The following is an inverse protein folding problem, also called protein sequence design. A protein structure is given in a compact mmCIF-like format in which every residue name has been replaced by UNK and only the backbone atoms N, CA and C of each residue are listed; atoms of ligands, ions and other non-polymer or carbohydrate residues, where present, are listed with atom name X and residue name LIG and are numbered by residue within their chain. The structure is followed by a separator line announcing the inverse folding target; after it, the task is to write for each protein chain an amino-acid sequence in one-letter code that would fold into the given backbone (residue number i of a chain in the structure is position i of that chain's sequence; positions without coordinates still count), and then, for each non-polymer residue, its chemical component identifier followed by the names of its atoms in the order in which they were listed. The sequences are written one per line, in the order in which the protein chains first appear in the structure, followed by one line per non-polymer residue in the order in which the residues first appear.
data_IF_774181137914
#
_entry.id   IF_774181137914
#
_cell.length_a   1.000
_cell.length_b   1.000
_cell.length_c   1.000
_cell.angle_alpha   90.00
_cell.angle_beta   90.00
_cell.angle_gamma   90.00
#
_symmetry.space_group_name_H-M   'P 1'
#
loop_
_entity.id
_entity.type
_entity.pdbx_description
1 polymer ?
#
# COMPACT_ATOMS: atom_id res chain seq x y z
N UNK A 1 -47.84 11.70 0.01
CA UNK A 1 -46.83 10.70 -0.84
C UNK A 1 -46.82 10.82 -2.33
N UNK A 2 -46.16 11.80 -2.26
CA UNK A 2 -45.74 11.80 -3.57
C UNK A 2 -44.46 11.46 -4.14
N UNK A 3 -44.29 10.36 -5.08
CA UNK A 3 -43.41 9.76 -5.00
C UNK A 3 -41.95 9.59 -5.04
N UNK A 4 -41.10 9.40 -4.02
CA UNK A 4 -39.99 9.71 -3.45
C UNK A 4 -39.32 8.74 -3.90
N UNK A 5 -39.79 7.25 -4.59
CA UNK A 5 -39.19 6.47 -5.26
C UNK A 5 -39.06 7.33 -6.75
N UNK A 6 -39.68 8.28 -7.48
CA UNK A 6 -38.91 8.52 -8.70
C UNK A 6 -37.67 9.02 -8.83
N UNK A 7 -37.38 10.04 -7.54
CA UNK A 7 -36.29 10.82 -7.24
C UNK A 7 -35.35 9.84 -7.25
N UNK A 8 -35.15 8.88 -6.36
CA UNK A 8 -34.16 7.42 -6.08
C UNK A 8 -33.62 7.09 -7.18
N UNK A 9 -34.64 6.56 -8.17
CA UNK A 9 -34.68 6.19 -9.48
C UNK A 9 -34.15 6.80 -10.82
N UNK A 10 -34.34 7.93 -10.80
CA UNK A 10 -33.75 9.09 -11.74
C UNK A 10 -32.06 9.29 -11.48
N UNK A 11 -32.42 8.98 -10.09
CA UNK A 11 -30.69 9.35 -9.45
C UNK A 11 -29.83 8.05 -9.64
N UNK A 12 -30.21 7.25 -9.17
CA UNK A 12 -29.74 5.64 -10.06
C UNK A 12 -29.49 5.57 -11.48
N UNK A 13 -29.96 5.42 -12.11
CA UNK A 13 -30.01 5.63 -13.78
C UNK A 13 -29.32 6.76 -13.73
N UNK A 14 -28.59 8.38 -13.32
CA UNK A 14 -27.77 8.78 -14.08
C UNK A 14 -26.51 7.78 -13.14
N UNK A 15 -26.31 7.57 -12.09
CA UNK A 15 -25.35 7.14 -11.64
C UNK A 15 -24.85 5.79 -12.29
N UNK A 16 -25.62 5.03 -12.81
CA UNK A 16 -25.83 4.23 -13.74
C UNK A 16 -25.32 4.33 -15.37
N UNK A 17 -25.81 5.60 -15.69
CA UNK A 17 -25.18 6.32 -17.01
C UNK A 17 -23.64 6.52 -16.86
N UNK A 18 -23.35 7.35 -15.95
CA UNK A 18 -22.04 7.96 -15.35
C UNK A 18 -21.44 6.59 -15.05
N UNK A 19 -21.33 5.36 -15.01
CA UNK A 19 -20.96 4.07 -14.59
C UNK A 19 -20.80 3.67 -16.43
N UNK A 20 -21.55 3.66 -17.24
CA UNK A 20 -21.69 2.86 -18.68
C UNK A 20 -20.78 3.88 -19.39
N UNK A 21 -20.20 5.21 -18.92
CA UNK A 21 -20.08 6.13 -19.87
C UNK A 21 -18.47 5.68 -19.41
N UNK A 22 -17.76 5.48 -18.13
CA UNK A 22 -16.60 5.28 -17.72
C UNK A 22 -16.38 3.73 -18.09
N UNK A 23 -17.25 2.79 -18.69
CA UNK A 23 -16.82 1.72 -19.19
C UNK A 23 -16.56 2.02 -21.20
N UNK A 24 -17.59 2.85 -21.58
CA UNK A 24 -17.58 3.09 -22.67
C UNK A 24 -16.04 3.94 -23.20
N UNK A 25 -15.63 5.45 -22.10
CA UNK A 25 -14.51 5.89 -22.50
C UNK A 25 -13.31 4.26 -22.72
N UNK A 26 -12.84 4.50 -23.72
CA UNK A 26 -11.25 3.67 -23.80
C UNK A 26 -10.35 4.83 -23.98
N UNK A 27 -9.55 4.41 -22.99
CA UNK A 27 -7.97 5.04 -23.09
C UNK A 27 -6.78 3.87 -23.56
N UNK A 28 -6.11 4.62 -24.98
CA UNK A 28 -4.84 3.80 -24.99
C UNK A 28 -4.30 3.74 -24.18
N UNK A 29 -3.06 2.72 -23.97
CA UNK A 29 -1.66 2.51 -23.03
C UNK A 29 -0.99 1.19 -23.69
N UNK A 30 0.22 1.94 -23.05
CA UNK A 30 1.31 0.59 -24.19
C UNK A 30 1.71 -0.12 -22.63
N UNK A 31 1.96 -1.50 -22.88
CA UNK A 31 2.56 -2.22 -22.00
C UNK A 31 3.65 -2.78 -22.27
N UNK A 32 4.26 -2.79 -21.55
CA UNK A 32 6.18 -3.55 -21.76
C UNK A 32 5.68 -4.92 -22.00
N UNK A 33 6.21 -5.52 -23.20
CA UNK A 33 6.08 -6.65 -23.34
C UNK A 33 7.67 -7.51 -22.99
N UNK A 34 8.42 -7.09 -23.04
CA UNK A 34 9.58 -7.53 -22.24
C UNK A 34 10.02 -6.53 -20.84
N UNK A 35 11.17 -7.03 -19.89
CA UNK A 35 12.05 -6.09 -18.84
C UNK A 35 12.45 -4.94 -20.21
N UNK A 36 12.41 -3.51 -20.05
CA UNK A 36 12.71 -2.38 -20.96
C UNK A 36 13.24 -1.28 -19.63
N UNK A 37 14.54 -0.96 -20.24
CA UNK A 37 15.34 0.20 -19.70
C UNK A 37 15.30 1.53 -20.41
N UNK A 38 14.72 2.71 -20.15
CA UNK A 38 14.89 3.53 -20.64
C UNK A 38 15.32 4.96 -19.95
N UNK A 39 16.11 5.87 -20.55
CA UNK A 39 16.30 7.21 -19.33
C UNK A 39 15.66 8.55 -20.73
N UNK A 40 14.75 8.88 -19.64
CA UNK A 40 13.89 10.31 -20.04
C UNK A 40 15.51 11.63 -20.37
N UNK A 41 14.91 12.37 -21.56
CA UNK A 41 15.60 13.44 -21.71
C UNK A 41 16.00 14.34 -20.19
N UNK A 42 16.71 14.61 -19.85
CA UNK A 42 17.45 15.27 -18.20
C UNK A 42 16.55 14.28 -16.99
N UNK A 43 15.94 12.92 -16.65
CA UNK A 43 15.65 11.83 -16.08
C UNK A 43 17.14 10.75 -15.92
N UNK A 44 16.38 10.97 -14.72
CA UNK A 44 17.29 8.98 -13.86
C UNK A 44 16.76 8.10 -15.25
N UNK A 45 17.26 7.11 -15.04
CA UNK A 45 17.25 5.50 -16.01
C UNK A 45 15.97 5.15 -15.17
N UNK A 46 15.33 4.36 -15.74
CA UNK A 46 13.73 4.28 -15.09
C UNK A 46 13.80 2.50 -15.84
N UNK A 47 14.00 1.29 -14.79
CA UNK A 47 13.53 0.06 -15.44
C UNK A 47 12.13 0.05 -14.61
N UNK A 48 11.53 -0.56 -16.40
CA UNK A 48 9.86 -0.85 -16.36
C UNK A 48 10.07 -2.68 -16.73
N UNK A 49 9.60 -3.31 -15.83
CA UNK A 49 9.55 -4.96 -16.04
C UNK A 49 7.95 -4.73 -16.78
N UNK A 50 8.41 -6.58 -17.38
CA UNK A 50 7.21 -6.84 -18.66
C UNK A 50 5.75 -6.66 -17.84
N UNK A 51 4.92 -6.03 -18.77
CA UNK A 51 3.67 -6.26 -18.50
C UNK A 51 3.58 -4.89 -17.68
N UNK A 52 4.22 -4.24 -17.31
CA UNK A 52 4.33 -2.49 -16.88
C UNK A 52 3.65 -1.37 -17.68
N UNK A 53 3.16 -0.34 -17.37
CA UNK A 53 2.25 0.45 -18.47
C UNK A 53 3.98 1.57 -18.64
N UNK A 54 3.94 1.88 -20.32
CA UNK A 54 4.80 2.65 -20.45
C UNK A 54 4.45 4.14 -20.68
N UNK A 55 5.09 5.25 -20.16
CA UNK A 55 4.34 6.47 -20.18
C UNK A 55 4.32 6.58 -21.80
N UNK A 56 3.66 7.71 -22.56
CA UNK A 56 3.23 7.66 -23.82
C UNK A 56 5.01 8.56 -24.48
N UNK A 57 4.58 9.27 -23.48
CA UNK A 57 5.99 10.36 -24.04
C UNK A 57 7.52 9.70 -24.05
N UNK A 58 7.64 8.65 -23.55
CA UNK A 58 8.47 7.46 -23.36
C UNK A 58 8.54 6.25 -24.36
N UNK A 59 8.08 6.16 -25.09
CA UNK A 59 7.27 5.05 -26.20
C UNK A 59 8.49 5.60 -27.02
N UNK A 60 8.46 7.16 -27.19
CA UNK A 60 9.76 7.22 -28.35
C UNK A 60 11.24 6.85 -28.20
N UNK A 61 11.28 6.39 -26.28
CA UNK A 61 13.03 5.72 -26.02
C UNK A 61 12.57 4.28 -25.80
N UNK A 62 11.66 3.74 -26.43
CA UNK A 62 11.83 2.42 -26.07
C UNK A 62 11.63 2.03 -27.68
N UNK A 63 11.86 0.60 -27.72
CA UNK A 63 11.98 -0.01 -29.18
C UNK A 63 10.17 -0.27 -29.47
N UNK A 64 9.76 -0.43 -30.70
CA UNK A 64 8.52 -0.90 -31.15
C UNK A 64 7.93 -2.37 -30.31
N UNK A 65 8.88 -3.52 -30.79
CA UNK A 65 8.34 -4.69 -30.46
C UNK A 65 8.43 -4.78 -28.57
N UNK A 66 9.00 -4.16 -28.35
CA UNK A 66 9.13 -4.08 -26.34
C UNK A 66 8.00 -3.45 -25.84
N UNK A 67 6.71 -2.88 -26.76
CA UNK A 67 5.68 -2.68 -26.27
C UNK A 67 4.39 -3.29 -26.76
N UNK A 68 3.14 -3.41 -26.48
CA UNK A 68 1.87 -3.62 -27.03
C UNK A 68 1.36 -2.84 -26.77
N UNK A 69 0.62 -2.02 -27.72
CA UNK A 69 -0.97 -0.98 -27.57
C UNK A 69 -2.17 -1.86 -27.23
N UNK A 70 -2.61 -1.50 -25.87
CA UNK A 70 -4.02 -2.33 -25.32
C UNK A 70 -4.64 -1.02 -24.95
N UNK A 71 -6.03 -1.16 -25.45
CA UNK A 71 -7.23 -0.43 -25.00
C UNK A 71 -8.11 -0.36 -23.74
N UNK A 72 -7.63 0.44 -22.83
CA UNK A 72 -8.63 -0.51 -21.04
C UNK A 72 -9.59 1.08 -21.52
N UNK A 73 -10.89 0.32 -20.74
CA UNK A 73 -11.73 1.69 -19.91
C UNK A 73 -11.17 2.22 -19.13
N UNK A 74 -11.92 3.65 -18.84
CA UNK A 74 -11.22 4.69 -18.01
C UNK A 74 -11.99 3.74 -16.51
N UNK A 75 -12.97 3.18 -16.72
CA UNK A 75 -13.04 2.53 -15.54
C UNK A 75 -12.09 1.69 -15.07
N UNK A 76 -11.49 0.92 -15.41
CA UNK A 76 -10.47 -0.54 -15.12
C UNK A 76 -9.22 1.05 -14.52
N UNK A 77 -9.03 1.52 -15.25
CA UNK A 77 -7.85 2.86 -14.84
C UNK A 77 -7.69 3.02 -13.73
N UNK A 78 -9.72 3.51 -12.90
CA UNK A 78 -9.78 4.03 -11.51
C UNK A 78 -9.73 3.12 -10.65
N UNK A 79 -10.11 1.75 -10.71
CA UNK A 79 -9.94 0.51 -10.00
C UNK A 79 -9.02 -0.20 -9.96
N UNK A 80 -8.53 -0.07 -10.63
CA UNK A 80 -6.84 -0.70 -11.29
C UNK A 80 -5.32 -0.57 -10.68
N UNK A 81 -4.88 -0.83 -9.74
CA UNK A 81 -3.52 -0.70 -9.81
C UNK A 81 -2.44 -0.62 -10.53
N UNK A 82 -1.52 -0.41 -10.19
CA UNK A 82 0.01 0.10 -11.40
C UNK A 82 0.03 -1.39 -11.81
N UNK A 83 -0.04 -2.32 -11.00
CA UNK A 83 0.14 -4.08 -10.89
C UNK A 83 -0.64 -4.40 -12.07
N UNK A 84 -1.25 -3.79 -12.62
CA UNK A 84 -2.46 -4.30 -13.49
C UNK A 84 -3.75 -5.21 -12.56
N UNK A 85 -3.79 -5.20 -11.04
CA UNK A 85 -4.94 -6.42 -10.22
C UNK A 85 -5.86 -5.10 -9.95
N UNK A 86 -7.14 -5.78 -9.56
CA UNK A 86 -8.10 -4.78 -8.97
C UNK A 86 -7.49 -4.57 -7.61
N UNK A 87 -7.54 -2.58 -7.70
CA UNK A 87 -7.07 -2.39 -6.54
C UNK A 87 -8.21 -2.04 -4.56
N UNK A 88 -7.99 -3.01 -3.81
CA UNK A 88 -8.89 -2.92 -2.55
C UNK A 88 -9.28 -1.53 -2.30
N UNK A 89 -8.25 -0.48 -1.94
CA UNK A 89 -8.45 0.51 -1.72
C UNK A 89 -9.06 1.67 -2.85
N UNK A 90 -8.91 1.47 -3.88
CA UNK A 90 -9.54 2.44 -4.88
C UNK A 90 -11.20 1.43 -5.42
N UNK A 91 -11.34 0.52 -5.04
CA UNK A 91 -12.44 -0.18 -5.34
C UNK A 91 -12.97 0.70 -4.30
N UNK A 92 -12.96 0.35 -3.11
CA UNK A 92 -13.91 0.85 -1.74
C UNK A 92 -14.20 2.46 -2.06
N UNK A 93 -12.79 3.43 -2.39
CA UNK A 93 -13.22 4.62 -2.64
C UNK A 93 -14.14 4.58 -3.77
N UNK A 94 -13.79 4.40 -4.63
CA UNK A 94 -14.89 4.07 -5.92
C UNK A 94 -16.39 4.15 -5.43
N UNK A 95 -16.51 2.97 -4.57
CA UNK A 95 -18.32 2.60 -4.16
C UNK A 95 -18.49 3.79 -3.09
N UNK A 96 -18.22 3.68 -2.37
CA UNK A 96 -18.03 5.19 -1.65
C UNK A 96 -18.79 6.29 -2.49
N UNK A 97 -17.59 6.68 -3.13
CA UNK A 97 -18.27 8.10 -3.90
C UNK A 97 -19.05 7.77 -4.95
N UNK A 98 -19.75 6.40 -5.23
CA UNK A 98 -20.80 6.49 -6.32
C UNK A 98 -21.98 6.45 -5.08
N UNK A 99 -22.16 5.85 -3.88
CA UNK A 99 -23.01 5.75 -3.09
C UNK A 99 -23.42 7.18 -2.63
N UNK A 100 -22.33 7.58 -2.28
CA UNK A 100 -22.54 9.85 -1.64
C UNK A 100 -22.91 10.53 -3.17
N UNK A 101 -22.40 10.63 -4.20
CA UNK A 101 -23.03 11.05 -5.21
C UNK A 101 -24.19 10.63 -5.91
N UNK A 102 -24.53 9.53 -5.77
CA UNK A 102 -26.12 8.94 -6.15
C UNK A 102 -27.46 9.64 -4.51
N UNK A 103 -26.77 9.34 -3.43
CA UNK A 103 -27.66 10.59 -2.74
C UNK A 103 -27.85 11.98 -2.66
N UNK A 104 -26.92 12.53 -3.06
CA UNK A 104 -26.28 14.07 -3.75
C UNK A 104 -27.57 14.54 -4.65
N UNK A 105 -27.16 13.59 -5.60
CA UNK A 105 -28.37 13.59 -6.59
C UNK A 105 -29.61 13.16 -6.81
N UNK A 106 -29.93 12.00 -5.85
CA UNK A 106 -31.44 12.14 -5.08
C UNK A 106 -31.81 13.32 -4.53
N UNK A 107 -31.47 13.90 -3.22
CA UNK A 107 -31.68 14.83 -2.49
C UNK A 107 -31.75 16.23 -3.28
N UNK A 108 -30.95 16.21 -4.32
CA UNK A 108 -31.35 17.62 -5.38
C UNK A 108 -32.29 17.60 -5.98
N UNK A 109 -32.49 16.06 -6.50
CA UNK A 109 -33.80 16.23 -7.17
C UNK A 109 -34.86 16.32 -6.85
N UNK A 110 -35.17 15.62 -5.28
CA UNK A 110 -36.10 16.37 -4.42
C UNK A 110 -36.33 17.27 -4.16
N UNK A 111 -35.52 17.99 -3.92
CA UNK A 111 -35.45 19.45 -3.70
C UNK A 111 -36.05 20.47 -4.99
N UNK A 112 -35.77 20.14 -5.69
CA UNK A 112 -36.38 20.49 -7.36
C UNK A 112 -37.39 20.04 -7.36
N UNK A 113 -37.94 19.14 -6.71
CA UNK A 113 -39.85 18.74 -6.77
C UNK A 113 -40.52 19.64 -5.69
N UNK A 114 -40.16 20.16 -4.94
CA UNK A 114 -40.34 21.22 -3.64
C UNK A 114 -40.11 20.00 -2.64
N UNK A 115 -39.43 18.96 -2.28
CA UNK A 115 -39.03 18.36 -0.95
C UNK A 115 -37.48 18.82 -0.87
N UNK A 116 -37.74 19.92 0.24
CA UNK A 116 -36.14 20.27 0.68
C UNK A 116 -35.93 19.45 1.95
N UNK A 117 -36.41 18.53 2.50
CA UNK A 117 -36.35 18.35 3.94
C UNK A 117 -34.50 17.73 3.88
N UNK A 118 -34.55 16.62 3.19
CA UNK A 118 -33.38 16.23 3.09
C UNK A 118 -32.15 16.97 2.09
N UNK A 119 -32.39 17.98 1.64
CA UNK A 119 -31.41 18.67 1.32
C UNK A 119 -30.61 20.34 2.19
N UNK A 120 -31.96 20.38 3.15
CA UNK A 120 -31.90 21.27 4.16
C UNK A 120 -31.11 20.57 5.33
N UNK A 121 -31.25 19.17 5.40
CA UNK A 121 -30.28 18.30 6.64
C UNK A 121 -29.02 18.64 5.54
N UNK A 122 -28.40 18.46 4.42
CA UNK A 122 -26.95 18.45 4.48
C UNK A 122 -26.56 19.84 4.35
N UNK A 123 -27.29 20.76 4.53
CA UNK A 123 -26.98 22.19 4.21
C UNK A 123 -26.05 22.74 5.74
N UNK A 124 -25.77 21.52 6.54
CA UNK A 124 -25.48 21.87 7.79
C UNK A 124 -24.23 21.45 7.49
N UNK A 125 -23.46 20.53 6.68
CA UNK A 125 -22.61 19.89 6.35
C UNK A 125 -22.53 18.45 6.69
N UNK A 126 -21.24 17.88 6.04
CA UNK A 126 -21.38 16.54 5.48
C UNK A 126 -21.03 16.50 7.14
N UNK A 127 -21.43 14.86 8.27
CA UNK A 127 -20.86 14.20 8.99
C UNK A 127 -19.80 14.01 8.87
N UNK A 128 -18.35 13.87 10.20
CA UNK A 128 -17.09 13.89 10.10
C UNK A 128 -17.21 12.38 9.50
N UNK A 129 -17.81 11.70 9.86
CA UNK A 129 -18.06 9.55 9.71
C UNK A 129 -17.80 9.70 8.26
N UNK A 130 -18.34 10.93 7.57
CA UNK A 130 -18.70 10.87 5.90
C UNK A 130 -17.13 10.93 5.38
N UNK A 131 -16.50 12.02 5.95
CA UNK A 131 -15.15 12.58 5.57
C UNK A 131 -14.04 11.59 6.42
N UNK A 132 -14.58 10.49 7.31
CA UNK A 132 -13.64 9.81 7.62
C UNK A 132 -13.72 7.92 6.83
N UNK A 133 -15.01 7.90 6.32
CA UNK A 133 -15.12 7.20 5.34
C UNK A 133 -14.55 7.36 3.90
N UNK A 134 -14.59 8.79 3.60
CA UNK A 134 -13.73 9.16 2.03
C UNK A 134 -12.55 9.26 2.29
N UNK A 135 -12.25 9.49 4.05
CA UNK A 135 -10.61 9.97 3.45
C UNK A 135 -9.93 9.05 4.27
N UNK A 136 -10.13 7.64 4.77
CA UNK A 136 -9.61 6.67 4.82
C UNK A 136 -9.14 6.07 3.82
N UNK A 137 -10.34 5.82 2.65
CA UNK A 137 -10.01 5.00 1.27
C UNK A 137 -9.03 5.86 0.95
N UNK A 138 -9.18 7.21 0.36
CA UNK A 138 -8.11 7.99 -0.10
C UNK A 138 -6.93 8.29 0.49
N UNK A 139 -6.53 8.49 1.60
CA UNK A 139 -5.53 8.03 2.08
C UNK A 139 -4.43 6.87 1.55
N UNK A 140 -5.45 5.74 2.11
CA UNK A 140 -5.15 4.48 1.32
C UNK A 140 -4.80 3.95 0.36
N UNK A 141 -5.19 4.97 -0.85
CA UNK A 141 -5.31 4.86 -2.49
C UNK A 141 -3.97 5.72 -2.70
N UNK A 142 -4.07 7.02 -1.64
CA UNK A 142 -2.62 8.11 -1.96
C UNK A 142 -1.37 6.79 -1.73
N UNK A 143 -0.84 6.66 -0.53
CA UNK A 143 -0.25 5.45 0.24
C UNK A 143 0.14 4.19 -1.33
N UNK A 144 -1.16 3.77 -1.38
CA UNK A 144 -0.63 2.68 -2.52
C UNK A 144 -0.48 3.01 -3.75
N UNK A 145 -0.63 4.70 -4.31
CA UNK A 145 -0.01 5.01 -5.61
C UNK A 145 1.28 5.27 -5.09
N UNK A 146 1.85 5.99 -4.20
CA UNK A 146 3.25 6.40 -3.80
C UNK A 146 4.65 4.87 -3.54
N UNK A 147 3.92 3.94 -3.25
CA UNK A 147 3.85 2.24 -3.28
C UNK A 147 4.67 1.48 -4.77
N UNK A 148 3.39 2.08 -5.38
CA UNK A 148 3.72 1.93 -6.88
C UNK A 148 4.10 2.60 -7.38
N UNK A 149 5.22 4.36 -7.34
CA UNK A 149 6.21 4.97 -8.33
C UNK A 149 7.19 3.99 -7.62
N UNK A 150 7.29 3.64 -6.06
CA UNK A 150 8.58 3.72 -5.56
C UNK A 150 9.05 2.30 -5.99
N UNK A 151 8.46 1.32 -5.94
CA UNK A 151 8.47 0.45 -6.53
C UNK A 151 8.80 -0.13 -8.39
N UNK A 152 8.90 1.33 -8.79
CA UNK A 152 9.01 1.22 -10.16
C UNK A 152 10.14 2.02 -10.17
N UNK A 153 10.40 2.33 -9.16
CA UNK A 153 12.11 3.59 -9.20
C UNK A 153 12.93 2.60 -8.48
N UNK A 154 13.06 1.36 -7.78
CA UNK A 154 13.90 1.00 -7.22
C UNK A 154 13.44 -0.61 -6.71
N UNK A 155 13.64 -1.67 -7.50
CA UNK A 155 13.64 -3.27 -7.65
C UNK A 155 13.10 -3.81 -6.61
N UNK A 156 11.78 -4.18 -5.85
CA UNK A 156 10.85 -4.17 -5.04
C UNK A 156 10.29 -5.29 -5.61
N UNK A 157 10.45 -6.82 -6.20
CA UNK A 157 10.49 -8.12 -6.32
C UNK A 157 8.89 -8.37 -6.43
N UNK A 158 7.54 -7.31 -7.05
CA UNK A 158 6.60 -7.39 -7.00
C UNK A 158 6.69 -7.74 -8.48
N UNK A 159 5.69 -9.65 -8.69
CA UNK A 159 5.19 -9.82 -10.12
C UNK A 159 4.47 -8.98 -10.17
N UNK A 160 4.20 -8.48 -11.51
CA UNK A 160 3.18 -7.83 -12.48
C UNK A 160 2.24 -8.06 -12.97
N UNK A 161 0.88 -8.47 -12.76
CA UNK A 161 -0.06 -9.18 -13.36
C UNK A 161 -0.11 -8.87 -14.99
N UNK A 162 -0.20 -9.86 -15.66
CA UNK A 162 -0.41 -9.11 -16.89
C UNK A 162 -1.76 -8.49 -17.51
N UNK A 163 -1.65 -7.51 -17.79
CA UNK A 163 -2.72 -6.53 -17.94
C UNK A 163 -3.82 -7.03 -18.98
N UNK A 164 -5.11 -6.55 -17.71
CA UNK A 164 -6.03 -7.28 -18.47
C UNK A 164 -6.75 -8.66 -17.69
N UNK A 165 -6.47 -9.03 -16.75
CA UNK A 165 -6.52 -10.20 -15.82
C UNK A 165 -6.93 -9.50 -14.75
N UNK A 166 -7.32 -8.73 -14.89
CA UNK A 166 -7.97 -8.11 -13.05
C UNK A 166 -9.02 -8.71 -12.73
N UNK A 167 -9.16 -9.29 -12.02
CA UNK A 167 -10.22 -10.31 -11.26
C UNK A 167 -10.91 -9.56 -9.95
N UNK A 168 -12.26 -9.91 -9.44
CA UNK A 168 -12.73 -9.68 -8.39
C UNK A 168 -12.26 -10.30 -7.19
N UNK A 169 -11.54 -11.54 -7.09
CA UNK A 169 -11.33 -12.29 -6.52
C UNK A 169 -10.28 -11.62 -5.80
N UNK A 170 -9.79 -10.49 -6.35
CA UNK A 170 -8.50 -9.95 -5.95
C UNK A 170 -8.73 -9.24 -5.17
N UNK A 171 -9.69 -8.65 -4.90
CA UNK A 171 -10.28 -7.79 -3.41
C UNK A 171 -10.13 -8.30 -1.97
N UNK A 172 -9.76 -9.73 -2.09
CA UNK A 172 -9.92 -10.24 -0.92
C UNK A 172 -8.53 -11.24 -1.13
N UNK A 173 -7.92 -11.18 -1.74
CA UNK A 173 -6.85 -11.99 -1.63
C UNK A 173 -5.45 -11.38 -2.12
N UNK A 174 -4.16 -11.70 -1.66
CA UNK A 174 -2.76 -11.01 -2.18
C UNK A 174 -2.35 -11.33 -3.23
N UNK A 175 -1.34 -10.54 -3.41
CA UNK A 175 -0.52 -10.95 -5.01
C UNK A 175 0.27 -12.09 -5.13
N UNK A 176 -0.25 -13.44 -4.32
CA UNK A 176 -0.17 -14.65 -4.37
C UNK A 176 -1.33 -15.72 -4.78
N UNK A 177 -2.52 -14.82 -4.56
CA UNK A 177 -3.73 -16.03 -4.55
C UNK A 177 -4.03 -16.48 -3.05
N UNK A 178 -3.52 -15.95 -2.32
CA UNK A 178 -4.13 -16.51 -0.87
C UNK A 178 -4.87 -15.39 -0.07
N UNK A 179 -5.45 -15.62 1.04
CA UNK A 179 -6.63 -14.58 1.38
C UNK A 179 -5.94 -13.76 2.33
N UNK A 180 -6.05 -12.84 2.42
CA UNK A 180 -5.17 -11.83 3.16
C UNK A 180 -6.37 -11.12 4.04
N UNK A 181 -6.49 -10.99 5.77
CA UNK A 181 -7.45 -11.30 6.39
C UNK A 181 -7.47 -9.56 7.01
N UNK A 182 -6.42 -9.09 6.89
CA UNK A 182 -6.45 -7.46 6.73
C UNK A 182 -6.67 -6.69 5.27
N UNK A 183 -7.33 -7.22 4.50
CA UNK A 183 -7.19 -6.76 3.11
C UNK A 183 -9.12 -7.40 3.32
N UNK A 184 -9.26 -8.37 3.73
CA UNK A 184 -10.68 -9.02 3.80
C UNK A 184 -11.84 -8.39 5.03
N UNK A 185 -11.12 -7.76 5.90
CA UNK A 185 -11.46 -7.13 7.32
C UNK A 185 -11.75 -5.81 6.58
N UNK A 186 -11.04 -5.01 5.97
CA UNK A 186 -10.90 -3.48 5.65
C UNK A 186 -11.84 -3.65 4.11
N UNK A 187 -12.24 -4.52 3.42
CA UNK A 187 -13.56 -4.70 3.03
C UNK A 187 -14.75 -5.12 3.15
N UNK A 188 -14.84 -5.91 3.99
CA UNK A 188 -16.00 -6.29 4.73
C UNK A 188 -16.57 -4.98 5.74
N UNK A 189 -15.78 -4.36 6.30
CA UNK A 189 -16.64 -3.38 7.56
C UNK A 189 -16.71 -2.35 6.07
N UNK A 190 -16.43 -1.96 5.60
CA UNK A 190 -16.81 -0.86 4.64
C UNK A 190 -17.84 -1.27 3.55
N UNK A 191 -17.90 -2.79 3.24
CA UNK A 191 -19.37 -3.15 2.27
C UNK A 191 -19.88 -3.64 3.53
N UNK A 192 -20.27 -3.54 4.96
CA UNK A 192 -21.60 -3.34 5.66
C UNK A 192 -21.91 -2.37 5.93
N UNK A 193 -20.85 -1.07 6.44
CA UNK A 193 -21.14 0.04 6.45
C UNK A 193 -21.68 1.09 5.21
N UNK A 194 -21.43 0.03 3.86
CA UNK A 194 -21.88 0.90 2.45
C UNK A 194 -23.44 0.52 2.22
N UNK A 195 -23.61 -1.19 3.05
CA UNK A 195 -24.90 -1.61 2.67
C UNK A 195 -25.65 -0.78 3.87
N UNK A 196 -25.44 -0.61 5.33
CA UNK A 196 -26.29 0.49 5.91
C UNK A 196 -26.44 2.24 5.45
N UNK A 197 -25.41 2.38 4.91
CA UNK A 197 -25.78 3.75 4.49
C UNK A 197 -26.95 3.88 3.04
N UNK A 198 -26.52 3.02 2.24
CA UNK A 198 -27.44 2.45 0.86
C UNK A 198 -29.24 2.04 1.17
N UNK A 199 -29.16 1.14 2.58
CA UNK A 199 -30.50 0.65 2.82
C UNK A 199 -31.24 1.72 3.62
N UNK A 200 -30.52 2.17 4.31
CA UNK A 200 -30.86 3.86 5.22
C UNK A 200 -31.03 4.97 4.59
N UNK A 201 -30.73 5.08 4.04
CA UNK A 201 -31.34 6.32 2.86
C UNK A 201 -32.17 6.24 1.89
N UNK A 202 -31.89 4.90 1.60
CA UNK A 202 -33.35 4.39 0.64
C UNK A 202 -34.92 4.16 1.61
N UNK A 203 -34.68 4.40 2.79
CA UNK A 203 -35.95 4.01 4.07
C UNK A 203 -36.16 5.19 4.77
N UNK A 204 -35.28 6.04 4.12
CA UNK A 204 -35.75 7.47 5.39
C UNK A 204 -34.95 8.72 4.23
N UNK A 205 -35.47 8.70 2.86
CA UNK A 205 -34.81 9.69 2.30
C UNK A 205 -34.98 11.28 2.36
N UNK A 206 -36.28 11.30 2.81
CA UNK A 206 -36.54 12.61 3.15
C UNK A 206 -35.90 12.81 4.46
N UNK A 207 -35.30 11.90 5.25
CA UNK A 207 -34.49 12.89 6.28
C UNK A 207 -33.27 13.17 5.73
N UNK A 208 -32.80 13.05 4.49
CA UNK A 208 -31.19 13.36 4.03
C UNK A 208 -30.04 12.07 3.75
N UNK A 209 -29.27 12.56 4.15
CA UNK A 209 -28.09 11.73 4.54
C UNK A 209 -28.53 11.09 6.32
N UNK A 210 -28.31 9.61 5.83
CA UNK A 210 -28.44 8.85 7.32
C UNK A 210 -27.22 9.03 7.83
N UNK A 211 -27.42 8.51 9.51
CA UNK A 211 -26.40 8.80 10.45
C UNK A 211 -25.64 7.31 10.27
N UNK A 212 -24.49 7.74 10.07
CA UNK A 212 -23.35 6.22 10.37
C UNK A 212 -23.14 5.87 11.64
N UNK A 213 -23.55 4.58 11.80
CA UNK A 213 -23.04 4.92 13.25
C UNK A 213 -21.50 3.95 13.91
N UNK A 214 -21.14 5.17 14.78
CA UNK A 214 -20.05 5.74 15.48
C UNK A 214 -18.92 4.12 15.20
N UNK A 215 -19.61 3.01 15.40
CA UNK A 215 -19.15 1.60 15.66
C UNK A 215 -18.60 1.68 14.37
N UNK A 216 -19.47 1.72 13.11
CA UNK A 216 -19.25 1.14 11.57
C UNK A 216 -18.35 2.01 11.13
N UNK A 217 -18.08 3.38 11.24
CA UNK A 217 -17.35 4.06 10.87
C UNK A 217 -15.66 3.95 11.40
N UNK A 218 -15.72 3.84 12.89
CA UNK A 218 -14.62 3.12 13.80
C UNK A 218 -14.25 2.21 13.12
N UNK A 219 -14.98 0.89 12.82
CA UNK A 219 -14.35 -0.49 12.40
C UNK A 219 -14.03 -0.06 10.84
N UNK A 220 -14.52 0.99 10.14
CA UNK A 220 -14.05 1.04 8.69
C UNK A 220 -12.93 1.79 8.59
N UNK A 221 -12.56 2.70 9.54
CA UNK A 221 -11.65 3.41 9.95
C UNK A 221 -10.20 3.12 10.59
N UNK A 222 -10.18 2.16 11.28
CA UNK A 222 -9.38 0.95 11.89
C UNK A 222 -8.88 -0.01 11.03
N UNK A 223 -9.72 -0.38 10.56
CA UNK A 223 -9.13 -1.73 9.58
C UNK A 223 -8.42 -0.61 7.98
N UNK A 224 -9.28 0.84 7.63
CA UNK A 224 -8.01 1.57 7.03
C UNK A 224 -6.88 2.25 7.69
N UNK A 225 -6.72 2.26 9.19
CA UNK A 225 -5.50 2.42 9.44
C UNK A 225 -4.38 1.60 9.58
N UNK A 226 -5.09 0.09 9.83
CA UNK A 226 -4.19 -1.02 9.85
C UNK A 226 -3.93 -1.50 8.51
N UNK A 227 -4.39 -1.32 7.48
CA UNK A 227 -4.04 -1.42 6.15
C UNK A 227 -3.47 -0.57 5.28
N UNK A 228 -3.43 0.27 5.83
CA UNK A 228 -2.52 1.87 5.65
C UNK A 228 -0.91 1.47 5.99
N UNK A 229 -1.42 1.29 7.02
CA UNK A 229 0.13 1.05 7.76
C UNK A 229 0.55 -0.12 8.23
N UNK A 230 0.38 -1.61 7.21
CA UNK A 230 0.88 -2.28 6.43
C UNK A 230 1.21 -1.96 5.16
N UNK A 231 0.53 -1.78 4.73
CA UNK A 231 0.95 -1.02 3.33
C UNK A 231 2.43 0.17 3.34
N UNK A 232 2.49 0.91 4.26
CA UNK A 232 3.74 1.77 4.83
C UNK A 232 4.68 1.44 4.96
N UNK A 233 4.51 -0.23 5.81
CA UNK A 233 5.66 -0.78 6.34
C UNK A 233 6.33 -1.60 5.23
N UNK A 234 4.81 -1.93 4.21
CA UNK A 234 5.77 -2.79 2.79
C UNK A 234 6.07 -1.83 2.00
N UNK A 235 5.93 -0.46 2.31
CA UNK A 235 6.37 1.05 1.33
C UNK A 235 7.73 1.15 1.35
N UNK A 236 8.31 1.23 2.45
CA UNK A 236 9.62 1.40 2.95
C UNK A 236 10.33 -0.06 3.08
N UNK A 237 10.75 -0.54 2.14
CA UNK A 237 11.64 -1.77 2.13
C UNK A 237 12.92 -1.75 3.14
N UNK A 238 12.91 -2.78 3.97
CA UNK A 238 14.20 -2.59 5.18
C UNK A 238 15.38 -1.90 4.10
N UNK A 239 16.15 -1.37 4.74
CA UNK A 239 17.45 -0.46 4.53
C UNK A 239 18.17 -0.73 5.44
N UNK A 240 18.85 -1.24 4.72
CA UNK A 240 20.67 -0.75 5.94
C UNK A 240 21.85 0.14 5.19
N UNK A 241 21.92 1.41 6.46
CA UNK A 241 22.77 1.99 6.44
C UNK A 241 24.27 2.08 6.62
N UNK A 242 24.16 1.68 7.45
CA UNK A 242 25.51 1.07 8.10
C UNK A 242 25.44 0.32 9.30
N UNK A 243 26.93 0.33 9.90
CA UNK A 243 27.09 -0.34 10.93
C UNK A 243 28.30 0.27 11.75
N UNK A 244 28.10 0.49 13.37
CA UNK A 244 28.46 0.75 14.18
C UNK A 244 28.80 -0.39 15.38
N UNK A 245 30.20 -0.12 15.90
CA UNK A 245 31.58 0.11 14.84
C UNK A 245 31.56 -0.78 13.68
N UNK A 246 32.44 0.25 12.97
CA UNK A 246 33.05 -0.43 11.62
C UNK A 246 33.61 -1.70 11.37
N UNK A 247 34.14 -2.00 12.74
CA UNK A 247 35.39 -3.08 13.73
C UNK A 247 34.62 -3.71 14.48
N UNK A 248 34.65 -5.14 14.45
CA UNK A 248 34.47 -5.35 16.03
C UNK A 248 34.70 -6.91 15.79
N UNK A 249 34.97 -7.36 16.70
CA UNK A 249 35.45 -9.28 16.78
C UNK A 249 34.96 -10.27 17.35
N UNK A 250 34.70 -11.31 16.59
CA UNK A 250 33.91 -12.67 17.17
C UNK A 250 33.84 -12.64 18.65
N UNK A 251 32.14 -12.77 18.88
CA UNK A 251 31.99 -13.24 20.55
C UNK A 251 32.72 -14.32 20.68
N UNK A 252 32.90 -14.71 21.76
CA UNK A 252 33.83 -15.77 22.71
C UNK A 252 33.34 -16.14 23.81
N UNK A 253 33.76 -17.73 24.45
CA UNK A 253 33.13 -17.61 25.75
C UNK A 253 33.48 -16.59 26.70
N UNK A 254 34.68 -15.80 26.80
CA UNK A 254 35.31 -14.77 27.64
C UNK A 254 34.78 -13.20 26.72
N UNK A 255 34.75 -12.70 25.33
CA UNK A 255 34.55 -11.97 25.09
C UNK A 255 33.62 -11.59 24.31
N UNK A 256 32.18 -10.62 24.60
CA UNK A 256 31.62 -10.09 23.73
C UNK A 256 31.45 -9.08 23.09
N UNK A 257 31.07 -8.96 21.71
CA UNK A 257 31.28 -8.02 20.81
C UNK A 257 29.74 -7.74 20.28
N UNK A 258 29.54 -6.43 20.33
CA UNK A 258 27.83 -6.07 19.91
C UNK A 258 28.28 -5.19 18.99
N UNK A 259 27.81 -4.80 17.92
CA UNK A 259 27.27 -3.98 16.78
C UNK A 259 26.05 -3.69 16.36
N UNK A 260 25.70 -2.03 16.15
CA UNK A 260 24.30 -1.56 15.89
C UNK A 260 24.24 -1.41 14.38
N UNK A 261 23.62 -2.21 13.63
CA UNK A 261 23.14 -2.29 12.51
C UNK A 261 22.00 -0.86 12.25
N UNK A 262 22.30 -0.14 11.86
CA UNK A 262 21.76 1.28 11.33
C UNK A 262 20.97 1.40 9.94
N UNK A 263 19.82 1.69 10.12
CA UNK A 263 18.65 1.54 8.89
C UNK A 263 17.73 2.46 9.03
N UNK A 264 16.42 1.74 8.21
CA UNK A 264 15.17 2.28 7.61
C UNK A 264 13.90 0.78 7.97
N UNK A 265 13.44 1.08 8.53
CA UNK A 265 12.17 0.24 8.40
C UNK A 265 12.73 -1.06 8.14
N UNK A 266 13.87 -1.96 9.05
CA UNK A 266 14.43 -2.94 9.65
C UNK A 266 13.72 -3.52 10.83
N UNK A 267 12.82 -2.96 11.53
CA UNK A 267 11.61 -3.24 12.37
C UNK A 267 10.64 -3.40 12.22
N UNK A 268 9.53 -4.65 12.47
CA UNK A 268 8.32 -4.36 12.24
C UNK A 268 7.99 -3.89 13.54
N UNK A 269 7.08 -2.66 13.43
CA UNK A 269 6.61 -1.61 14.78
C UNK A 269 5.67 -2.32 15.45
N UNK A 270 5.18 -2.16 16.65
CA UNK A 270 4.32 -2.61 17.44
C UNK A 270 3.07 -2.11 17.23
N UNK A 271 2.52 -1.25 16.63
CA UNK A 271 1.14 -0.73 16.15
C UNK A 271 0.51 -1.89 14.96
N UNK A 272 1.69 -2.22 14.07
CA UNK A 272 1.50 -3.27 13.03
C UNK A 272 1.00 -4.69 13.29
N UNK A 273 1.95 -5.08 14.21
CA UNK A 273 2.57 -6.60 14.29
C UNK A 273 1.18 -6.92 15.17
N UNK A 274 1.28 -7.94 14.77
CA UNK A 274 -0.51 -9.51 14.84
C UNK A 274 -0.08 -9.56 16.48
N UNK A 275 0.60 -8.89 17.29
CA UNK A 275 0.49 -9.32 18.85
C UNK A 275 0.86 -8.15 19.85
N UNK A 276 0.59 -6.74 18.87
CA UNK A 276 1.18 -5.75 19.34
C UNK A 276 2.43 -5.13 19.84
N UNK A 277 2.91 -6.12 19.61
CA UNK A 277 4.74 -6.47 20.26
C UNK A 277 5.44 -6.15 18.77
N UNK A 278 6.62 -5.00 18.69
CA UNK A 278 7.32 -5.44 17.52
C UNK A 278 8.32 -6.03 17.55
N UNK A 279 8.43 -6.41 16.36
CA UNK A 279 8.93 -8.31 15.31
C UNK A 279 10.39 -6.83 14.70
N UNK A 280 11.74 -7.70 15.69
CA UNK A 280 12.97 -7.73 15.37
C UNK A 280 13.78 -8.27 13.73
N UNK A 281 13.84 -8.07 13.01
CA UNK A 281 14.64 -8.37 12.02
C UNK A 281 15.53 -10.16 12.05
N UNK A 282 15.63 -10.41 11.41
CA UNK A 282 16.84 -11.56 11.56
C UNK A 282 18.18 -10.81 11.13
N UNK A 283 19.15 -11.05 11.50
CA UNK A 283 20.73 -10.43 11.14
C UNK A 283 21.45 -11.27 10.63
N UNK A 284 22.09 -11.18 9.92
CA UNK A 284 23.48 -12.20 9.27
C UNK A 284 24.73 -11.46 8.82
N UNK A 285 25.84 -11.96 9.72
CA UNK A 285 27.31 -11.42 9.63
C UNK A 285 28.10 -12.80 9.30
N UNK A 286 28.70 -12.44 7.90
CA UNK A 286 29.32 -13.19 6.91
C UNK A 286 28.89 -14.44 7.00
N UNK A 287 27.99 -14.86 7.03
CA UNK A 287 26.85 -16.00 6.15
C UNK A 287 26.45 -16.83 7.40
N UNK A 288 26.71 -16.04 8.77
CA UNK A 288 26.45 -16.68 10.15
C UNK A 288 25.23 -15.76 10.82
N UNK A 289 24.40 -16.38 11.72
CA UNK A 289 23.07 -15.84 11.84
C UNK A 289 23.53 -15.04 12.90
N UNK A 290 23.28 -13.76 13.72
CA UNK A 290 23.45 -12.80 14.38
C UNK A 290 22.90 -12.66 15.58
N UNK A 291 22.50 -12.90 16.88
CA UNK A 291 21.82 -12.78 17.82
C UNK A 291 21.31 -11.54 17.88
N UNK A 292 19.94 -11.27 18.29
CA UNK A 292 19.82 -9.90 18.17
C UNK A 292 19.23 -9.80 19.70
N UNK A 293 20.28 -8.44 20.30
CA UNK A 293 19.94 -7.80 21.76
C UNK A 293 18.91 -7.11 22.02
N UNK A 294 18.96 -6.10 20.98
CA UNK A 294 17.96 -5.01 21.36
C UNK A 294 17.40 -4.78 20.02
N UNK A 295 16.50 -3.53 19.43
CA UNK A 295 15.73 -2.98 18.88
C UNK A 295 15.57 -1.69 19.32
N UNK A 296 15.55 -0.75 18.90
CA UNK A 296 15.48 0.70 19.20
C UNK A 296 15.21 1.48 17.57
N UNK A 297 14.35 2.39 18.56
CA UNK A 297 14.49 3.32 17.02
C UNK A 297 14.32 5.17 17.17
N UNK A 298 15.11 5.52 16.98
CA UNK A 298 15.81 6.83 17.43
C UNK A 298 15.43 7.98 16.03
N UNK A 299 14.74 8.70 16.26
CA UNK A 299 14.76 10.07 15.06
C UNK A 299 14.38 9.31 13.45
N UNK A 300 13.27 8.03 13.51
CA UNK A 300 12.91 7.22 12.70
C UNK A 300 14.36 6.37 12.00
N UNK A 301 15.45 6.31 12.61
CA UNK A 301 16.30 5.51 12.12
C UNK A 301 16.28 4.65 13.36
N UNK A 302 16.30 2.86 12.99
CA UNK A 302 16.07 1.75 13.28
C UNK A 302 17.61 1.52 14.26
N UNK A 303 18.02 1.12 15.11
CA UNK A 303 19.33 0.85 15.45
C UNK A 303 18.67 -0.54 15.86
N UNK A 304 19.60 -1.52 15.41
CA UNK A 304 19.67 -3.14 15.87
C UNK A 304 20.63 -3.49 16.52
N UNK A 305 21.07 -3.60 17.71
CA UNK A 305 22.13 -4.20 18.59
C UNK A 305 21.99 -5.93 17.99
N UNK A 306 23.74 -6.07 17.29
CA UNK A 306 23.26 -7.64 17.53
C UNK A 306 24.92 -8.15 17.86
N UNK A 307 25.09 -9.32 18.60
CA UNK A 307 26.12 -9.68 19.23
C UNK A 307 26.98 -10.56 17.32
N UNK A 308 28.21 -10.12 17.42
CA UNK A 308 28.84 -10.91 16.40
C UNK A 308 29.17 -12.41 16.04
N UNK A 309 28.67 -13.43 15.37
CA UNK A 309 28.69 -14.67 15.47
C UNK A 309 30.71 -14.99 15.61
N UNK A 310 30.49 -16.34 16.63
CA UNK A 310 31.86 -16.62 17.23
C UNK A 310 32.55 -17.22 15.80
N UNK A 311 31.86 -17.73 14.67
CA UNK A 311 32.33 -18.52 13.71
C UNK A 311 33.05 -17.70 12.72
N UNK A 312 32.79 -16.22 12.46
CA UNK A 312 32.69 -15.34 11.68
C UNK A 312 34.36 -15.12 11.50
N UNK A 313 34.61 -15.26 10.31
CA UNK A 313 36.73 -15.14 9.79
C UNK A 313 36.34 -14.15 9.94
N UNK A 314 37.84 -14.07 10.38
CA UNK A 314 38.53 -12.43 10.89
C UNK A 314 38.67 -11.57 9.15
N UNK A 315 38.63 -10.93 9.10
CA UNK A 315 38.55 -9.71 7.60
C UNK A 315 37.27 -9.02 7.27
N UNK A 316 36.92 -8.36 5.93
CA UNK A 316 35.86 -7.89 5.22
C UNK A 316 35.03 -8.54 5.29
N UNK A 317 33.75 -8.74 6.24
CA UNK A 317 32.74 -9.78 6.08
C UNK A 317 31.43 -8.53 5.84
N UNK A 318 30.44 -9.57 4.94
CA UNK A 318 29.29 -8.64 4.41
C UNK A 318 27.79 -8.39 5.71
N UNK A 319 27.17 -8.03 6.10
CA UNK A 319 26.00 -7.55 7.23
C UNK A 319 25.13 -7.77 6.52
N UNK A 320 24.51 -8.72 6.40
CA UNK A 320 22.65 -8.49 5.65
C UNK A 320 21.56 -8.26 7.19
N UNK A 321 20.59 -7.78 7.19
CA UNK A 321 19.10 -8.04 7.54
C UNK A 321 17.67 -8.75 6.57
N UNK A 322 17.03 -9.32 7.06
CA UNK A 322 15.86 -9.61 6.47
C UNK A 322 14.77 -9.28 7.78
N UNK A 323 13.79 -8.61 7.16
CA UNK A 323 12.76 -8.19 8.26
C UNK A 323 11.61 -9.12 8.50
N UNK A 324 10.65 -9.25 9.50
CA UNK A 324 10.28 -10.28 10.36
C UNK A 324 9.00 -10.61 9.10
N UNK A 325 9.02 -9.46 8.06
CA UNK A 325 7.96 -10.17 6.81
C UNK A 325 8.39 -10.79 6.06
N UNK A 326 10.50 -11.60 6.03
CA UNK A 326 10.85 -11.93 4.97
C UNK A 326 11.29 -11.21 3.87
N UNK A 327 11.39 -10.00 3.76
CA UNK A 327 11.53 -9.13 2.70
C UNK A 327 13.21 -8.61 3.49
N UNK A 328 14.27 -8.98 2.41
CA UNK A 328 15.57 -8.81 2.47
C UNK A 328 16.09 -7.03 2.84
N UNK A 329 17.07 -6.85 3.10
CA UNK A 329 17.17 -5.18 3.29
C UNK A 329 18.13 -4.83 1.87
N UNK A 330 17.80 -3.89 1.61
CA UNK A 330 18.32 -3.22 0.74
C UNK A 330 19.93 -1.98 1.39
N UNK A 331 21.15 -2.70 0.84
CA UNK A 331 21.92 -1.19 1.30
C UNK A 331 22.00 -0.31 0.69
N UNK A 332 23.39 0.24 0.83
CA UNK A 332 23.88 1.58 0.34
C UNK A 332 23.78 1.58 -0.94
N UNK A 333 23.88 2.55 -1.90
CA UNK A 333 23.94 2.71 -3.90
C UNK A 333 23.26 1.14 -4.26
N UNK A 334 22.36 0.58 -3.40
CA UNK A 334 21.66 -0.64 -4.03
C UNK A 334 22.43 -1.84 -3.68
N UNK A 335 23.00 -2.09 -2.77
CA UNK A 335 23.72 -3.54 -2.60
C UNK A 335 22.68 -4.19 -1.82
N UNK A 336 23.14 -5.19 -1.42
CA UNK A 336 22.38 -6.26 -0.34
C UNK A 336 22.66 -6.55 0.79
N UNK A 337 24.17 -5.07 1.18
CA UNK A 337 24.75 -5.25 2.16
C UNK A 337 25.53 -4.07 3.01
N UNK A 338 25.97 -4.24 4.06
CA UNK A 338 26.49 -3.11 4.71
C UNK A 338 28.21 -4.00 5.35
N UNK A 339 29.34 -3.46 5.08
CA UNK A 339 30.94 -4.26 5.19
C UNK A 339 31.50 -3.92 6.69
N UNK A 340 31.18 -4.90 7.42
CA UNK A 340 32.15 -4.74 8.55
C UNK A 340 33.34 -5.59 8.89
N UNK A 341 34.25 -5.34 9.01
CA UNK A 341 35.52 -5.42 9.71
C UNK A 341 35.73 -6.35 10.95
N UNK A 342 35.76 -7.80 10.65
CA UNK A 342 35.79 -8.61 11.70
C UNK A 342 37.43 -8.74 11.94
N UNK A 343 37.78 -8.33 13.17
CA UNK A 343 39.50 -8.57 13.94
C UNK A 343 39.84 -9.50 14.34
N UNK A 344 40.75 -10.42 14.28
CA UNK A 344 41.50 -11.26 14.88
C UNK A 344 41.70 -10.60 16.35
N UNK A 345 40.52 -12.01 17.33
CA UNK A 345 40.81 -11.78 19.00
C UNK A 345 41.91 -11.46 19.10
N UNK A 346 41.82 -10.70 20.45
CA UNK A 346 43.20 -10.18 20.99
C UNK A 346 43.77 -11.70 21.60
N UNK A 347 44.92 -11.86 21.43
CA UNK A 347 45.40 -13.42 22.30
C UNK A 347 45.06 -13.10 23.89
N UNK A 348 44.81 -14.42 24.51
CA UNK A 348 44.59 -14.46 25.74
C UNK A 348 45.76 -13.87 26.50
N UNK A 349 45.55 -13.19 27.49
CA UNK A 349 46.74 -13.33 28.48
C UNK A 349 47.28 -14.42 28.86
N UNK A 350 48.34 -14.91 28.76
CA UNK A 350 49.36 -15.92 29.48
C UNK A 350 49.09 -15.96 30.86
#
# INVERSE_FOLDING_TARGET
MQDDTFGMLVALAFVLAVWGLLTLIRRTVYVATAAVTYTPVGGVEQHVPKGSLIPESATALVLAEEYRKRSLSLLRFLIVGKDNRVSTSKTVMFAWTFAIVWGLVATMLAYWRGDTAGWTALQGGLQEEYLILLGGPYAAAVLAKYKATADAEGEAGKTVAPVGTAAPSQLVADDRGEGDIGDLQYVLFNFIALVWFVVTLIRAFDEGFPDVPPLLAGLALTSATGYSAKKLISQAGPQITAVQPTAAWPTTATLSSQVEVLGRNLVVPADVAPGGTALAPTVDIGGFPAEVASTTNVLGTDRVTVKVPQEVTPGPVKVTAVRADGVAATGPHGTDSVTLTIRQPPAAPL
#
